data_IF_560754140136
#
_entry.id   IF_560754140136
#
_cell.length_a   1.000
_cell.length_b   1.000
_cell.length_c   1.000
_cell.angle_alpha   90.00
_cell.angle_beta   90.00
_cell.angle_gamma   90.00
#
_symmetry.space_group_name_H-M   'P 1'
#
loop_
_entity.id
_entity.type
_entity.pdbx_description
1 polymer ?
#
# COMPACT_ATOMS: atom_id res chain seq x y z
N UNK A 1 -40.49 2.76 -73.28
CA UNK A 1 -38.65 3.09 -72.73
C UNK A 1 -39.12 3.88 -72.02
N UNK A 2 -38.72 3.46 -70.36
CA UNK A 2 -37.89 4.63 -69.69
C UNK A 2 -37.79 3.62 -68.72
N UNK A 3 -36.34 3.54 -68.24
CA UNK A 3 -35.64 2.92 -67.72
C UNK A 3 -35.49 3.09 -65.89
N UNK A 4 -36.41 1.99 -65.37
CA UNK A 4 -36.25 1.60 -63.87
C UNK A 4 -34.76 1.38 -63.89
N UNK A 5 -33.97 2.53 -62.87
CA UNK A 5 -32.76 2.69 -62.64
C UNK A 5 -32.68 2.03 -61.71
N UNK A 6 -32.22 1.07 -61.42
CA UNK A 6 -31.49 0.12 -60.51
C UNK A 6 -30.81 1.43 -59.14
N UNK A 7 -31.41 1.14 -58.36
CA UNK A 7 -30.41 1.61 -56.95
C UNK A 7 -29.34 1.86 -56.69
N UNK A 8 -28.43 3.03 -56.87
CA UNK A 8 -26.98 2.75 -57.23
C UNK A 8 -26.22 2.45 -55.71
N UNK A 9 -25.07 1.94 -56.06
CA UNK A 9 -24.75 0.33 -55.12
C UNK A 9 -23.98 1.45 -54.18
N UNK A 10 -24.05 2.26 -54.02
CA UNK A 10 -23.81 3.19 -52.66
C UNK A 10 -24.89 3.77 -51.80
N UNK A 11 -26.45 3.31 -51.93
CA UNK A 11 -27.45 3.38 -51.11
C UNK A 11 -27.67 1.86 -50.39
N UNK A 12 -27.29 1.15 -51.01
CA UNK A 12 -27.17 -0.91 -50.56
C UNK A 12 -26.29 -0.21 -49.47
N UNK A 13 -24.86 0.17 -50.28
CA UNK A 13 -23.44 0.07 -48.84
C UNK A 13 -24.22 0.65 -47.87
N UNK A 14 -24.96 1.98 -47.97
CA UNK A 14 -25.24 2.88 -46.64
C UNK A 14 -26.38 2.18 -46.03
N UNK A 15 -27.08 2.00 -46.35
CA UNK A 15 -28.14 0.88 -45.65
C UNK A 15 -27.05 -0.60 -45.04
N UNK A 16 -26.69 -1.25 -45.58
CA UNK A 16 -25.80 -2.48 -44.80
C UNK A 16 -24.98 -1.37 -43.75
N UNK A 17 -24.23 -0.62 -44.12
CA UNK A 17 -22.96 0.29 -43.00
C UNK A 17 -23.94 0.60 -41.43
N UNK A 18 -25.45 0.99 -41.73
CA UNK A 18 -25.97 1.05 -40.47
C UNK A 18 -26.35 -0.20 -39.51
N UNK A 19 -26.19 -1.18 -39.94
CA UNK A 19 -26.20 -2.35 -38.74
C UNK A 19 -25.03 -2.61 -37.96
N UNK A 20 -24.40 -1.01 -37.18
CA UNK A 20 -23.16 -0.98 -36.49
C UNK A 20 -24.11 -1.32 -35.08
N UNK A 21 -24.13 -3.11 -34.87
CA UNK A 21 -24.62 -4.02 -34.35
C UNK A 21 -23.93 -3.14 -32.77
N UNK A 22 -24.37 -2.61 -32.21
CA UNK A 22 -24.27 -2.05 -30.58
C UNK A 22 -24.16 -3.23 -29.83
N UNK A 23 -22.82 -3.58 -28.88
CA UNK A 23 -22.47 -4.10 -28.09
C UNK A 23 -23.30 -4.24 -27.22
N UNK A 24 -23.58 -5.90 -27.23
CA UNK A 24 -24.72 -6.16 -26.19
C UNK A 24 -24.06 -5.48 -24.90
N UNK A 25 -25.61 -5.18 -23.99
CA UNK A 25 -25.60 -4.15 -23.13
C UNK A 25 -25.04 -5.08 -21.99
N UNK A 26 -24.05 -4.68 -21.39
CA UNK A 26 -23.52 -5.66 -20.15
C UNK A 26 -24.34 -6.17 -19.14
N UNK A 27 -25.72 -6.19 -18.95
CA UNK A 27 -26.86 -6.51 -18.60
C UNK A 27 -27.46 -7.76 -19.48
N UNK A 28 -26.91 -8.22 -20.56
CA UNK A 28 -27.12 -8.95 -21.27
C UNK A 28 -26.03 -10.02 -20.58
N UNK A 29 -24.82 -9.65 -20.82
CA UNK A 29 -23.89 -10.82 -19.92
C UNK A 29 -23.85 -11.20 -18.70
N UNK A 30 -24.71 -10.26 -17.42
CA UNK A 30 -24.55 -10.41 -16.44
C UNK A 30 -25.96 -11.19 -16.46
N UNK A 31 -26.98 -10.99 -16.99
CA UNK A 31 -28.07 -11.88 -17.35
C UNK A 31 -27.81 -13.48 -17.55
N UNK A 32 -26.82 -13.59 -18.82
CA UNK A 32 -26.07 -15.03 -18.89
C UNK A 32 -25.55 -15.68 -17.72
N UNK A 33 -24.68 -14.71 -17.13
CA UNK A 33 -24.04 -15.42 -15.97
C UNK A 33 -24.98 -16.18 -14.71
N UNK A 34 -25.60 -14.74 -14.67
CA UNK A 34 -26.72 -15.73 -13.43
C UNK A 34 -28.04 -17.15 -13.93
N UNK A 35 -28.08 -16.76 -15.38
CA UNK A 35 -28.80 -17.84 -15.74
C UNK A 35 -27.93 -19.11 -15.89
N UNK A 36 -26.92 -19.07 -16.43
CA UNK A 36 -25.36 -20.67 -16.11
C UNK A 36 -25.29 -20.79 -14.77
N UNK A 37 -25.69 -19.58 -13.52
CA UNK A 37 -25.31 -20.35 -12.51
C UNK A 37 -26.81 -21.01 -11.96
N UNK A 38 -27.96 -20.49 -12.10
CA UNK A 38 -29.05 -21.07 -12.31
C UNK A 38 -29.30 -22.25 -12.69
N UNK A 39 -28.90 -22.34 -13.89
CA UNK A 39 -28.91 -23.88 -14.38
C UNK A 39 -27.97 -24.85 -13.64
N UNK A 40 -26.88 -24.34 -13.55
CA UNK A 40 -25.97 -24.91 -12.42
C UNK A 40 -26.91 -25.75 -11.52
N UNK A 41 -26.69 -24.68 -10.28
CA UNK A 41 -27.50 -25.20 -9.63
C UNK A 41 -28.78 -25.84 -9.32
N UNK A 42 -29.45 -25.47 -10.46
CA UNK A 42 -30.97 -26.89 -10.90
C UNK A 42 -30.38 -28.01 -11.38
N UNK A 43 -29.06 -28.76 -11.88
CA UNK A 43 -28.54 -29.51 -11.92
C UNK A 43 -28.40 -30.09 -10.73
N UNK A 44 -27.72 -29.63 -9.29
CA UNK A 44 -27.18 -30.18 -8.57
C UNK A 44 -28.96 -30.61 -7.91
N UNK A 45 -29.76 -29.73 -8.01
CA UNK A 45 -31.23 -30.01 -7.23
C UNK A 45 -32.33 -31.12 -7.79
N UNK A 46 -32.34 -31.55 -9.55
CA UNK A 46 -33.30 -32.15 -10.30
C UNK A 46 -31.82 -33.69 -10.35
N UNK A 47 -32.07 -34.24 -9.32
CA UNK A 47 -31.44 -35.93 -8.98
C UNK A 47 -32.00 -36.46 -10.20
N UNK A 48 -32.35 -36.63 -11.12
CA UNK A 48 -32.49 -37.58 -12.28
C UNK A 48 -31.18 -38.30 -13.20
N UNK A 49 -31.21 -39.33 -13.17
CA UNK A 49 -29.76 -39.77 -13.22
C UNK A 49 -29.01 -39.34 -14.82
N UNK A 50 -29.56 -38.70 -15.86
CA UNK A 50 -29.16 -38.34 -17.17
C UNK A 50 -29.38 -36.78 -17.61
N UNK A 51 -29.64 -36.19 -16.54
CA UNK A 51 -29.54 -34.61 -16.87
C UNK A 51 -27.90 -34.34 -16.29
N UNK A 52 -27.40 -34.30 -15.37
CA UNK A 52 -26.14 -33.42 -14.90
C UNK A 52 -25.16 -33.95 -16.04
N UNK A 53 -24.94 -34.53 -17.14
CA UNK A 53 -24.04 -34.76 -18.07
C UNK A 53 -23.99 -33.91 -18.94
N UNK A 54 -25.38 -33.53 -19.56
CA UNK A 54 -26.02 -32.52 -20.90
C UNK A 54 -25.51 -31.31 -19.82
N UNK A 55 -26.25 -30.83 -18.79
CA UNK A 55 -26.48 -29.87 -18.07
C UNK A 55 -24.84 -28.97 -17.63
N UNK A 56 -23.92 -30.42 -17.56
CA UNK A 56 -22.63 -29.83 -16.72
C UNK A 56 -22.28 -29.22 -18.41
N UNK A 57 -22.41 -30.17 -19.72
CA UNK A 57 -21.72 -29.84 -20.82
C UNK A 57 -21.93 -28.25 -21.38
N UNK A 58 -23.49 -28.01 -21.05
CA UNK A 58 -23.88 -26.71 -21.40
C UNK A 58 -23.49 -25.84 -20.45
N UNK A 59 -23.14 -25.86 -19.42
CA UNK A 59 -22.00 -25.05 -18.49
C UNK A 59 -20.90 -24.91 -19.15
N UNK A 60 -20.09 -25.80 -19.75
CA UNK A 60 -18.48 -25.50 -19.46
C UNK A 60 -18.62 -24.49 -20.91
N UNK A 61 -19.89 -24.88 -22.05
CA UNK A 61 -19.65 -24.46 -23.37
C UNK A 61 -20.20 -22.85 -23.20
N UNK A 62 -20.84 -22.60 -22.37
CA UNK A 62 -21.37 -21.09 -21.62
C UNK A 62 -20.05 -20.33 -21.05
N UNK A 63 -19.74 -20.94 -20.28
CA UNK A 63 -18.13 -20.64 -19.75
C UNK A 63 -17.58 -20.25 -20.14
N UNK A 64 -16.94 -20.78 -21.37
CA UNK A 64 -16.00 -20.77 -21.99
C UNK A 64 -16.39 -20.12 -23.34
N UNK A 65 -17.98 -20.01 -23.87
CA UNK A 65 -18.24 -18.84 -24.77
C UNK A 65 -17.61 -17.20 -23.72
N UNK A 66 -18.36 -17.47 -22.86
CA UNK A 66 -18.28 -15.80 -21.83
C UNK A 66 -16.85 -15.46 -21.66
N UNK A 67 -15.51 -16.82 -21.28
CA UNK A 67 -14.76 -16.80 -21.15
C UNK A 67 -13.67 -15.90 -22.73
N UNK A 68 -14.28 -16.54 -23.66
CA UNK A 68 -13.72 -15.92 -24.57
C UNK A 68 -14.22 -14.71 -25.67
N UNK A 69 -15.46 -14.85 -25.33
CA UNK A 69 -15.53 -13.34 -25.38
C UNK A 69 -15.36 -12.01 -24.67
N UNK A 70 -14.89 -12.17 -23.13
CA UNK A 70 -13.93 -11.84 -22.23
C UNK A 70 -12.80 -11.13 -22.74
N UNK A 71 -12.11 -12.42 -23.49
CA UNK A 71 -10.66 -12.06 -24.03
C UNK A 71 -10.90 -11.87 -25.25
N UNK A 72 -11.69 -11.70 -25.94
CA UNK A 72 -11.82 -10.64 -27.63
C UNK A 72 -12.48 -9.80 -27.27
N UNK A 73 -13.46 -9.60 -26.14
CA UNK A 73 -13.34 -7.80 -25.73
C UNK A 73 -12.35 -7.17 -25.10
N UNK A 74 -11.40 -7.73 -24.88
CA UNK A 74 -10.22 -6.96 -24.47
C UNK A 74 -9.80 -5.38 -24.88
N UNK A 75 -10.63 -4.31 -25.26
CA UNK A 75 -10.99 -3.62 -26.22
C UNK A 75 -12.17 -2.46 -25.02
N UNK A 76 -12.32 -2.74 -24.13
CA UNK A 76 -13.64 -2.54 -23.00
C UNK A 76 -12.58 -0.89 -22.84
N UNK A 77 -13.31 0.25 -22.94
CA UNK A 77 -12.64 1.23 -22.98
C UNK A 77 -12.44 1.98 -21.78
N UNK A 78 -11.67 3.17 -21.85
CA UNK A 78 -11.11 3.51 -20.81
C UNK A 78 -12.19 4.52 -19.66
N UNK A 79 -13.53 4.07 -19.65
CA UNK A 79 -14.18 5.44 -19.04
C UNK A 79 -15.05 4.44 -18.35
N UNK A 80 -15.25 3.51 -17.89
CA UNK A 80 -16.16 2.69 -17.31
C UNK A 80 -15.19 1.69 -16.52
N UNK A 81 -13.88 1.71 -16.10
CA UNK A 81 -12.21 1.04 -15.72
C UNK A 81 -12.51 1.52 -14.29
N UNK A 82 -12.82 2.83 -13.92
CA UNK A 82 -12.67 3.38 -12.77
C UNK A 82 -13.89 2.80 -11.45
N UNK A 83 -15.06 2.87 -11.80
CA UNK A 83 -16.33 2.26 -10.96
C UNK A 83 -16.08 1.33 -10.51
N UNK A 84 -15.49 0.09 -11.58
CA UNK A 84 -15.67 -1.61 -11.48
C UNK A 84 -14.42 -1.63 -10.78
N UNK A 85 -13.64 -0.61 -11.10
CA UNK A 85 -11.94 -1.09 -10.30
C UNK A 85 -12.15 -1.27 -8.63
N UNK A 86 -12.81 -0.07 -8.56
CA UNK A 86 -13.32 0.06 -6.59
C UNK A 86 -14.29 -1.02 -6.26
N UNK A 87 -14.78 -1.72 -6.69
CA UNK A 87 -16.33 -2.57 -6.30
C UNK A 87 -15.44 -4.15 -6.48
N UNK A 88 -14.97 -4.13 -7.80
CA UNK A 88 -14.34 -5.57 -7.88
C UNK A 88 -12.40 -5.81 -6.79
N UNK A 89 -11.75 -4.47 -6.33
CA UNK A 89 -10.98 -4.50 -5.61
C UNK A 89 -11.61 -4.61 -4.19
N UNK A 90 -12.88 -3.84 -3.86
CA UNK A 90 -13.62 -4.40 -2.72
C UNK A 90 -13.94 -5.29 -2.11
N UNK A 91 -14.22 -6.49 -3.24
CA UNK A 91 -14.93 -7.87 -3.11
C UNK A 91 -13.98 -8.83 -2.89
N UNK A 92 -12.58 -9.00 -3.96
CA UNK A 92 -11.75 -9.04 -4.12
C UNK A 92 -10.42 -9.01 -2.59
N UNK A 93 -10.33 -8.00 -2.31
CA UNK A 93 -9.82 -7.68 -0.96
C UNK A 93 -10.38 -8.38 0.62
N UNK A 94 -12.01 -8.04 0.67
CA UNK A 94 -12.41 -8.50 1.11
C UNK A 94 -12.61 -10.57 1.32
N UNK A 95 -12.68 -11.04 -0.09
CA UNK A 95 -12.32 -12.10 -0.33
C UNK A 95 -10.44 -12.40 0.53
N UNK A 96 -9.90 -12.24 -0.05
CA UNK A 96 -8.39 -12.01 0.37
C UNK A 96 -7.90 -12.01 2.17
N UNK A 97 -8.93 -11.35 2.66
CA UNK A 97 -8.68 -10.86 3.89
C UNK A 97 -9.69 -11.60 4.55
N UNK A 98 -10.87 -12.36 4.04
CA UNK A 98 -11.49 -13.55 4.82
C UNK A 98 -10.36 -14.73 5.00
N UNK A 99 -9.33 -15.33 3.50
CA UNK A 99 -8.92 -16.14 3.47
C UNK A 99 -7.29 -15.90 3.95
N UNK A 100 -6.83 -14.43 4.35
CA UNK A 100 -5.86 -14.66 4.96
C UNK A 100 -5.90 -13.27 6.18
N UNK A 101 -6.33 -14.02 7.61
CA UNK A 101 -6.42 -13.22 8.22
C UNK A 101 -5.40 -12.34 8.57
N UNK A 102 -3.98 -12.74 8.83
CA UNK A 102 -3.03 -12.15 9.06
C UNK A 102 -2.91 -11.11 8.10
N UNK A 103 -2.91 -11.20 7.06
CA UNK A 103 -2.76 -10.13 6.34
C UNK A 103 -3.80 -8.79 6.21
N UNK A 104 -5.19 -9.06 6.96
CA UNK A 104 -5.88 -7.84 7.55
C UNK A 104 -5.22 -7.32 8.43
N UNK A 105 -4.75 -8.02 9.07
CA UNK A 105 -4.03 -6.89 10.67
C UNK A 105 -3.12 -6.76 10.41
N UNK A 106 -2.58 -6.81 9.18
CA UNK A 106 -1.02 -6.19 9.13
C UNK A 106 -1.80 -4.60 8.27
N UNK A 107 -2.08 -4.90 7.05
CA UNK A 107 -2.73 -4.14 6.59
C UNK A 107 -3.85 -2.90 7.62
N UNK A 108 -4.41 -3.45 8.54
CA UNK A 108 -4.85 -2.33 9.67
C UNK A 108 -4.04 -1.38 10.55
N UNK A 109 -2.60 -2.69 11.03
CA UNK A 109 -1.64 -1.75 11.78
C UNK A 109 -0.86 -0.76 10.52
N UNK A 110 -0.91 -1.27 9.31
CA UNK A 110 -0.26 -0.07 8.24
C UNK A 110 -1.12 0.97 8.45
N UNK A 111 -2.38 1.18 8.21
CA UNK A 111 -3.59 2.32 8.03
C UNK A 111 -3.74 3.12 9.00
N UNK A 112 -3.74 1.99 10.51
CA UNK A 112 -3.64 2.94 12.17
C UNK A 112 -2.73 3.20 12.23
N UNK A 113 -1.89 2.87 12.45
CA UNK A 113 -0.30 3.57 12.62
C UNK A 113 -0.01 5.02 11.89
N UNK A 114 0.06 4.67 10.08
CA UNK A 114 -0.05 5.70 9.20
C UNK A 114 -0.90 7.35 9.42
N UNK A 115 -2.44 7.11 9.75
CA UNK A 115 -3.10 7.82 9.97
C UNK A 115 -3.10 8.97 10.78
N UNK A 116 -1.74 8.72 11.81
CA UNK A 116 -1.33 9.52 12.69
C UNK A 116 -0.05 11.11 12.31
N UNK A 117 0.75 10.30 11.19
CA UNK A 117 1.81 10.80 10.35
C UNK A 117 1.16 11.50 9.31
N UNK A 118 -0.32 11.28 8.56
CA UNK A 118 -0.49 11.59 7.11
C UNK A 118 -0.57 13.12 7.21
N UNK A 119 -1.95 13.72 8.77
CA UNK A 119 -2.33 14.90 8.85
C UNK A 119 -1.19 15.79 9.33
N UNK A 120 -0.16 15.25 9.58
CA UNK A 120 1.08 16.31 9.90
C UNK A 120 1.79 16.54 8.84
N UNK A 121 2.02 15.58 7.93
CA UNK A 121 3.04 15.78 6.58
C UNK A 121 2.34 16.12 5.71
N UNK A 122 1.21 16.71 5.33
CA UNK A 122 0.38 16.98 4.18
C UNK A 122 0.68 18.64 4.02
N UNK A 123 0.28 19.28 5.91
CA UNK A 123 -0.54 20.66 5.75
C UNK A 123 0.96 21.61 5.24
N UNK A 124 2.16 21.09 5.76
CA UNK A 124 2.99 21.83 6.13
C UNK A 124 4.57 21.10 5.49
N UNK A 125 4.27 20.24 4.34
CA UNK A 125 5.62 19.58 3.81
C UNK A 125 6.18 20.54 2.53
N UNK A 126 7.37 20.04 2.69
CA UNK A 126 8.19 20.62 1.46
C UNK A 126 8.68 19.27 1.03
N UNK A 127 8.85 19.16 -0.41
CA UNK A 127 8.88 18.13 -1.24
C UNK A 127 10.91 18.19 -1.33
N UNK A 128 11.18 17.29 -0.55
CA UNK A 128 12.62 16.60 -0.90
C UNK A 128 13.21 15.83 -1.89
N UNK A 129 12.64 15.55 -2.99
CA UNK A 129 13.02 14.66 -3.99
C UNK A 129 14.14 13.88 -3.89
N UNK A 130 15.03 14.59 -4.14
CA UNK A 130 16.59 13.60 -4.51
C UNK A 130 16.55 13.28 -2.66
N UNK A 131 16.58 13.56 -1.46
CA UNK A 131 16.95 12.87 -0.36
C UNK A 131 15.74 11.77 -0.32
N UNK A 132 14.57 12.12 -0.54
CA UNK A 132 13.47 11.17 -0.39
C UNK A 132 13.78 9.79 -1.27
N UNK A 133 14.32 10.09 -2.83
CA UNK A 133 14.31 9.34 -3.80
C UNK A 133 15.53 7.99 -3.27
N UNK A 134 16.48 8.88 -2.48
CA UNK A 134 17.58 8.31 -2.00
C UNK A 134 17.38 7.02 -0.52
N UNK A 135 16.78 7.62 0.41
CA UNK A 135 16.02 7.05 1.50
C UNK A 135 15.35 5.76 0.87
N UNK A 136 14.24 5.95 -0.21
CA UNK A 136 13.63 4.95 -0.66
C UNK A 136 14.35 3.52 -1.03
N UNK A 137 15.33 4.01 -1.99
CA UNK A 137 16.50 2.61 -2.45
C UNK A 137 17.12 2.32 -1.41
N UNK A 138 17.79 2.82 -0.52
CA UNK A 138 18.31 2.47 0.72
C UNK A 138 18.01 1.12 1.68
N UNK A 139 18.35 -0.05 1.39
CA UNK A 139 18.31 -1.43 1.95
C UNK A 139 18.88 -1.92 3.17
N UNK A 140 20.34 -0.85 3.24
CA UNK A 140 20.61 -0.98 4.43
C UNK A 140 20.57 -0.46 5.73
N UNK A 141 21.06 -1.02 6.77
CA UNK A 141 20.65 0.15 7.83
C UNK A 141 21.41 1.42 7.82
N UNK A 142 21.06 2.34 8.06
CA UNK A 142 21.11 3.49 8.07
C UNK A 142 21.25 4.78 9.30
N UNK A 143 22.05 5.98 9.23
CA UNK A 143 21.55 6.91 9.84
C UNK A 143 21.83 8.11 9.46
N UNK A 144 20.45 8.65 9.77
CA UNK A 144 19.87 10.25 8.67
C UNK A 144 20.58 11.60 9.76
N UNK A 145 21.37 11.87 9.39
CA UNK A 145 22.01 12.83 10.24
C UNK A 145 21.73 14.44 9.58
N UNK A 146 21.79 15.64 10.86
CA UNK A 146 21.64 16.86 9.95
C UNK A 146 21.36 17.59 11.49
N UNK A 147 21.33 18.73 11.14
CA UNK A 147 21.08 20.24 11.94
C UNK A 147 19.72 20.05 12.77
N UNK A 148 19.53 21.20 13.87
CA UNK A 148 18.08 21.01 14.15
C UNK A 148 17.18 21.78 13.29
N UNK A 149 16.05 21.65 12.85
CA UNK A 149 15.36 22.20 12.03
C UNK A 149 15.47 21.46 10.68
N UNK A 150 16.71 20.66 10.51
CA UNK A 150 16.87 20.28 9.12
C UNK A 150 15.17 19.05 8.24
N UNK A 151 14.38 18.89 9.22
CA UNK A 151 13.25 18.07 8.96
C UNK A 151 13.50 16.76 9.08
N UNK A 152 14.49 16.09 9.53
CA UNK A 152 14.89 14.60 10.11
C UNK A 152 13.79 14.20 10.24
N UNK A 153 13.11 14.09 11.52
CA UNK A 153 11.56 13.42 11.94
C UNK A 153 10.49 13.38 10.76
N UNK A 154 10.42 14.37 10.13
CA UNK A 154 9.74 14.78 9.17
C UNK A 154 9.93 13.80 7.67
N UNK A 155 11.13 14.05 7.48
CA UNK A 155 11.52 13.08 6.79
C UNK A 155 11.43 11.86 6.89
N UNK A 156 11.68 10.67 8.07
CA UNK A 156 11.57 9.76 8.62
C UNK A 156 9.92 9.37 9.07
N UNK A 157 9.13 10.45 8.80
CA UNK A 157 7.62 10.31 8.90
C UNK A 157 7.30 9.53 7.18
N UNK A 158 7.88 10.49 6.48
CA UNK A 158 7.56 10.46 5.15
C UNK A 158 7.95 9.36 5.00
N UNK A 159 9.50 8.47 4.95
CA UNK A 159 9.56 7.19 4.74
C UNK A 159 8.92 6.06 5.61
N UNK A 160 8.13 6.05 6.21
CA UNK A 160 7.63 5.79 7.53
C UNK A 160 5.88 5.28 6.47
N UNK A 161 5.68 6.51 6.05
CA UNK A 161 4.45 6.63 4.86
C UNK A 161 4.52 6.20 4.16
N UNK A 162 5.52 5.87 3.22
CA UNK A 162 5.85 5.23 1.98
C UNK A 162 6.23 3.71 2.31
N UNK A 163 6.92 3.45 2.89
CA UNK A 163 6.80 2.63 3.67
C UNK A 163 5.15 1.42 3.72
N UNK A 164 4.42 2.18 4.91
CA UNK A 164 3.24 1.76 4.70
C UNK A 164 2.64 1.58 3.34
N UNK A 165 2.34 2.51 2.66
CA UNK A 165 1.98 2.59 1.12
C UNK A 165 2.33 1.18 0.69
N UNK A 166 3.30 0.96 0.19
CA UNK A 166 4.41 0.02 -0.39
C UNK A 166 4.15 -1.96 -0.01
N UNK A 167 4.12 -1.53 1.46
CA UNK A 167 3.50 -2.73 1.81
C UNK A 167 1.98 -3.35 1.98
N UNK A 168 1.40 -1.81 1.94
CA UNK A 168 -0.23 -2.57 1.97
C UNK A 168 -0.56 -3.15 0.45
N UNK A 169 0.23 -2.69 -1.18
CA UNK A 169 0.23 -3.25 -2.00
C UNK A 169 0.88 -4.55 -2.27
N UNK A 170 1.97 -4.87 -1.35
CA UNK A 170 2.50 -6.00 -1.01
C UNK A 170 2.74 -6.49 0.14
N UNK A 171 1.53 -7.15 0.91
CA UNK A 171 1.16 -7.64 1.86
C UNK A 171 1.81 -8.83 2.42
N UNK A 172 2.12 -9.45 1.31
CA UNK A 172 3.35 -11.17 1.68
C UNK A 172 4.24 -10.63 1.39
N UNK A 173 5.09 -9.25 1.18
CA UNK A 173 6.25 -9.58 0.93
C UNK A 173 6.76 -7.98 1.33
N UNK A 174 6.08 -6.73 1.44
CA UNK A 174 6.61 -5.87 1.99
C UNK A 174 7.02 -6.01 3.07
N UNK A 175 8.18 -4.77 3.54
CA UNK A 175 8.60 -4.41 4.51
C UNK A 175 7.69 -3.67 5.91
N UNK A 176 7.81 -4.72 6.88
CA UNK A 176 6.86 -4.01 7.94
C UNK A 176 7.37 -2.27 8.66
N UNK A 177 7.07 -1.32 9.09
CA UNK A 177 8.00 -0.44 9.27
C UNK A 177 7.17 -0.35 10.69
N UNK A 178 8.03 -0.10 11.94
CA UNK A 178 7.71 0.57 12.88
C UNK A 178 8.72 1.51 13.20
N UNK A 179 7.51 2.95 13.64
CA UNK A 179 8.25 4.50 14.30
C UNK A 179 8.19 4.48 15.64
N UNK A 180 9.58 5.06 16.30
CA UNK A 180 9.25 5.04 17.88
C UNK A 180 10.24 6.24 18.28
N UNK A 181 10.04 7.12 19.31
CA UNK A 181 10.80 8.22 19.36
C UNK A 181 11.80 7.40 20.55
N UNK A 182 12.82 7.94 20.28
CA UNK A 182 13.84 7.24 21.62
C UNK A 182 13.79 7.31 22.65
N UNK A 183 13.87 8.27 22.94
CA UNK A 183 12.56 8.62 24.37
C UNK A 183 11.75 7.92 25.08
N UNK A 184 11.43 6.87 23.90
CA UNK A 184 10.65 5.83 24.48
C UNK A 184 10.80 4.32 24.63
N UNK A 185 12.31 4.37 24.39
CA UNK A 185 12.96 3.46 24.54
C UNK A 185 13.44 3.21 26.35
N UNK A 186 12.95 2.42 26.69
CA UNK A 186 13.12 2.33 28.45
C UNK A 186 14.16 1.25 28.68
N UNK A 187 15.12 1.01 28.85
CA UNK A 187 16.03 -0.27 29.39
C UNK A 187 15.69 -1.59 30.52
N UNK A 188 14.40 -1.14 31.04
CA UNK A 188 13.50 -1.75 32.16
C UNK A 188 12.50 -2.83 31.15
N UNK A 189 12.38 -2.92 29.66
CA UNK A 189 12.40 -3.88 29.09
C UNK A 189 12.95 -3.97 28.54
N UNK A 190 13.82 -5.48 29.14
CA UNK A 190 14.43 -6.11 28.82
C UNK A 190 14.82 -6.75 27.05
N UNK A 191 14.06 -7.06 26.43
CA UNK A 191 13.98 -6.93 25.00
C UNK A 191 13.03 -5.92 24.07
N UNK A 192 14.01 -5.44 23.47
CA UNK A 192 13.04 -4.98 21.89
C UNK A 192 12.19 -5.33 21.51
N UNK A 193 11.30 -6.81 21.19
CA UNK A 193 10.36 -7.57 21.00
C UNK A 193 9.38 -7.30 21.56
N UNK A 194 9.55 -6.47 22.99
CA UNK A 194 8.20 -6.52 24.44
C UNK A 194 7.81 -4.99 24.11
N UNK A 195 8.93 -4.37 23.24
CA UNK A 195 8.28 -2.76 22.98
C UNK A 195 7.80 -2.79 21.84
N UNK A 196 7.85 -3.63 20.56
CA UNK A 196 7.74 -3.85 19.81
C UNK A 196 6.59 -4.19 19.86
N UNK A 197 6.38 -5.57 20.34
CA UNK A 197 4.93 -5.91 20.78
C UNK A 197 3.67 -4.64 21.17
N UNK A 198 4.00 -3.78 22.16
CA UNK A 198 3.49 -2.78 22.56
C UNK A 198 2.55 -2.14 21.88
N UNK A 199 3.88 -1.73 21.09
CA UNK A 199 3.64 -1.09 19.66
C UNK A 199 2.91 -1.27 19.24
N UNK A 200 2.39 -2.53 18.41
CA UNK A 200 1.49 -3.46 17.22
C UNK A 200 0.27 -3.18 18.00
N UNK A 201 0.61 -3.50 19.66
CA UNK A 201 -1.25 -3.62 20.04
C UNK A 201 -1.78 -2.43 20.37
N UNK A 202 -0.95 -1.29 20.44
CA UNK A 202 -1.57 -0.10 20.03
C UNK A 202 -2.57 0.06 18.65
N UNK A 203 -2.11 -0.16 17.97
CA UNK A 203 -3.05 0.01 16.11
C UNK A 203 -3.39 -0.94 15.61
N UNK A 204 -3.38 -2.28 16.41
CA UNK A 204 -4.35 -3.32 16.04
C UNK A 204 -3.63 -4.67 16.59
N UNK A 205 -4.68 -5.89 16.43
CA UNK A 205 -4.71 -7.41 16.95
C UNK A 205 -3.56 -7.90 16.30
N UNK A 206 -2.32 -7.44 15.74
CA UNK A 206 -1.41 -8.18 15.77
C UNK A 206 -0.70 -9.13 16.81
N UNK A 207 -0.89 -10.49 16.78
CA UNK A 207 0.28 -11.58 17.55
C UNK A 207 1.40 -10.95 17.77
N UNK A 208 2.17 -11.66 19.19
CA UNK A 208 3.26 -11.79 18.99
C UNK A 208 4.11 -12.68 18.04
N UNK A 209 3.46 -13.70 17.60
CA UNK A 209 3.98 -15.12 16.83
C UNK A 209 3.77 -13.94 15.78
N UNK A 210 2.62 -13.37 14.76
CA UNK A 210 3.50 -12.35 13.60
C UNK A 210 4.42 -11.62 13.63
N UNK A 211 4.54 -10.69 14.90
CA UNK A 211 5.30 -9.34 14.84
C UNK A 211 6.96 -10.71 14.74
N UNK A 212 7.48 -11.87 15.49
CA UNK A 212 8.33 -12.52 15.68
C UNK A 212 8.01 -13.19 14.08
N UNK A 213 7.32 -13.80 12.86
CA UNK A 213 7.32 -13.98 11.96
C UNK A 213 7.95 -13.03 11.00
N UNK A 214 7.81 -11.76 11.09
CA UNK A 214 8.16 -10.20 10.48
C UNK A 214 9.47 -10.46 10.77
N UNK A 215 10.27 -10.29 11.92
CA UNK A 215 11.66 -9.86 12.14
C UNK A 215 12.13 -11.21 11.96
N UNK A 216 11.90 -12.06 11.85
CA UNK A 216 12.38 -13.83 11.67
C UNK A 216 12.73 -13.63 9.74
N UNK A 217 11.69 -12.97 9.49
CA UNK A 217 11.65 -13.16 8.01
C UNK A 217 12.39 -11.69 7.05
N UNK A 218 13.39 -11.46 8.01
CA UNK A 218 13.88 -10.01 8.21
C UNK A 218 13.17 -8.94 7.09
N UNK A 219 11.26 -8.56 7.36
CA UNK A 219 11.19 -7.72 6.90
C UNK A 219 10.75 -7.01 7.93
N UNK A 220 11.11 -6.13 8.91
CA UNK A 220 10.48 -5.36 9.77
C UNK A 220 11.72 -4.17 9.56
N UNK A 221 11.46 -2.73 9.51
CA UNK A 221 12.26 -1.97 9.28
C UNK A 221 11.97 -0.89 10.28
N UNK A 222 12.98 -0.55 11.42
CA UNK A 222 12.91 0.28 12.76
C UNK A 222 13.18 1.19 12.83
N UNK A 223 12.38 2.57 12.50
CA UNK A 223 12.75 3.93 12.52
C UNK A 223 12.58 4.06 13.80
N UNK A 224 14.13 4.82 14.50
CA UNK A 224 14.02 5.60 16.10
C UNK A 224 14.92 6.99 15.74
N UNK A 225 13.66 7.77 16.09
CA UNK A 225 13.95 9.44 16.05
C UNK A 225 14.70 9.96 17.26
N UNK A 226 15.03 11.00 16.82
CA UNK A 226 15.78 11.45 17.77
C UNK A 226 17.12 10.58 18.93
N UNK A 227 18.06 10.42 18.66
CA UNK A 227 19.14 9.64 19.49
C UNK A 227 19.97 10.62 19.76
N UNK A 228 19.75 11.94 19.52
CA UNK A 228 20.52 13.39 20.25
C UNK A 228 19.58 13.74 21.41
N UNK A 229 18.96 13.81 21.49
CA UNK A 229 16.98 14.04 22.72
C UNK A 229 17.96 13.13 24.15
N UNK A 230 18.94 12.14 24.03
CA UNK A 230 18.88 10.89 25.01
C UNK A 230 19.89 11.53 25.79
N UNK A 231 19.26 11.62 27.40
CA UNK A 231 20.96 11.87 28.19
C UNK A 231 22.64 10.55 27.92
N UNK A 232 23.69 10.77 28.17
CA UNK A 232 24.70 9.74 27.86
C UNK A 232 24.08 8.49 28.46
N UNK A 233 24.01 8.18 29.28
CA UNK A 233 23.54 7.19 29.88
C UNK A 233 22.32 5.99 28.85
N UNK A 234 21.33 7.48 28.89
CA UNK A 234 20.13 6.45 27.90
C UNK A 234 20.56 6.42 26.61
N UNK A 235 21.57 7.10 26.37
CA UNK A 235 21.70 6.84 24.86
C UNK A 235 22.73 5.04 25.03
N UNK A 236 23.55 5.29 26.33
CA UNK A 236 24.32 4.21 25.91
C UNK A 236 23.45 2.51 26.04
N UNK A 237 22.05 2.76 27.08
CA UNK A 237 20.97 1.65 26.92
C UNK A 237 20.43 1.26 25.45
N UNK A 238 20.01 2.65 25.18
CA UNK A 238 19.48 2.65 23.92
C UNK A 238 19.87 1.90 22.45
N UNK A 239 21.64 2.37 22.50
CA UNK A 239 22.70 1.67 21.44
C UNK A 239 22.71 0.51 21.76
N UNK A 240 23.05 -0.36 23.36
CA UNK A 240 23.18 -1.68 23.82
C UNK A 240 21.79 -2.60 23.35
N UNK A 241 20.83 -2.01 23.16
CA UNK A 241 19.23 -2.49 22.89
C UNK A 241 19.64 -2.86 21.43
N UNK A 242 20.17 -1.57 20.76
CA UNK A 242 19.65 -1.80 19.33
C UNK A 242 20.79 -2.64 18.49
N UNK A 243 22.11 -2.67 19.12
CA UNK A 243 22.85 -3.81 19.10
C UNK A 243 22.74 -4.85 18.86
N UNK A 244 21.91 -5.00 20.15
CA UNK A 244 21.66 -6.99 20.45
C UNK A 244 20.76 -7.30 19.78
N UNK A 245 19.44 -5.81 19.45
CA UNK A 245 18.70 -6.58 18.38
C UNK A 245 18.87 -6.57 16.33
N UNK A 246 20.21 -5.68 16.27
CA UNK A 246 20.99 -6.39 15.00
C UNK A 246 21.39 -7.15 14.98
N UNK A 247 22.43 -7.64 16.25
CA UNK A 247 23.20 -8.88 16.36
C UNK A 247 22.05 -10.12 15.94
N UNK A 248 21.08 -9.96 16.54
CA UNK A 248 20.11 -11.06 17.07
C UNK A 248 19.32 -11.14 15.29
N UNK A 249 19.43 -10.39 14.86
CA UNK A 249 18.38 -10.19 13.82
C UNK A 249 18.75 -9.20 12.92
N UNK A 250 19.79 -9.34 11.89
CA UNK A 250 20.62 -9.12 10.97
C UNK A 250 20.05 -8.68 9.75
N UNK A 251 18.77 -9.49 9.19
CA UNK A 251 17.96 -9.09 7.89
C UNK A 251 17.47 -8.02 8.47
N UNK A 252 16.58 -7.47 9.67
CA UNK A 252 15.82 -6.30 9.54
C UNK A 252 16.94 -5.20 9.42
N UNK A 253 16.09 -3.83 9.00
CA UNK A 253 16.44 -2.72 8.79
C UNK A 253 16.48 -1.88 10.21
N UNK A 254 17.70 -1.14 10.40
CA UNK A 254 17.61 0.13 11.37
C UNK A 254 17.56 1.50 10.86
N UNK A 255 17.07 2.03 10.72
CA UNK A 255 16.96 3.60 10.54
C UNK A 255 17.33 4.41 11.48
N UNK A 256 18.13 5.51 12.18
CA UNK A 256 18.06 6.16 13.07
C UNK A 256 18.27 7.48 12.76
N UNK A 257 17.53 8.33 13.91
CA UNK A 257 18.24 9.88 13.77
C UNK A 257 19.06 10.57 14.20
N UNK A 258 19.99 11.36 14.30
CA UNK A 258 20.90 12.13 15.15
C UNK A 258 21.27 13.09 14.71
N UNK A 259 21.65 14.29 15.73
CA UNK A 259 22.47 15.62 15.00
C UNK A 259 23.74 15.19 14.33
N UNK A 260 24.20 14.38 15.25
CA UNK A 260 26.20 14.44 15.22
C UNK A 260 26.19 12.43 15.17
N UNK A 261 27.02 12.60 13.98
CA UNK A 261 27.14 11.12 13.49
C UNK A 261 28.14 10.03 14.33
N UNK A 262 28.72 11.27 15.26
CA UNK A 262 30.27 10.45 16.44
C UNK A 262 29.37 9.66 17.54
N UNK A 263 28.18 10.31 17.95
CA UNK A 263 27.56 9.69 19.63
C UNK A 263 27.09 8.91 19.18
N UNK A 264 25.85 8.02 18.45
CA UNK A 264 24.94 7.56 18.79
C UNK A 264 25.06 6.10 17.06
N UNK A 265 25.51 6.85 15.94
CA UNK A 265 25.48 6.24 14.76
C UNK A 265 26.58 5.76 14.61
N UNK A 266 27.34 5.92 14.59
CA UNK A 266 29.39 5.80 14.84
C UNK A 266 29.20 4.01 15.49
N UNK A 267 28.55 3.93 16.43
CA UNK A 267 28.58 3.02 18.36
C UNK A 267 27.72 1.77 17.39
N UNK A 268 26.79 1.98 16.54
CA UNK A 268 25.76 1.06 15.67
C UNK A 268 26.42 1.04 14.42
N UNK A 269 27.82 1.35 14.11
CA UNK A 269 28.16 0.81 12.90
C UNK A 269 27.32 1.19 11.78
N UNK A 270 26.63 2.44 11.71
CA UNK A 270 25.60 2.60 10.70
C UNK A 270 26.15 3.86 9.57
N UNK A 271 25.41 2.76 8.40
CA UNK A 271 25.77 4.03 6.92
C UNK A 271 25.27 5.47 7.65
N UNK A 272 25.93 6.79 7.05
CA UNK A 272 25.37 8.27 7.59
C UNK A 272 24.95 8.86 6.34
N UNK A 273 23.29 8.92 6.62
CA UNK A 273 23.05 9.77 5.51
C UNK A 273 22.73 11.63 5.85
N UNK A 274 23.48 12.23 5.34
CA UNK A 274 23.16 13.73 5.89
C UNK A 274 21.86 14.45 5.10
N UNK A 275 21.21 14.72 6.06
CA UNK A 275 20.04 15.77 5.17
C UNK A 275 21.16 17.15 5.34
N UNK A 276 20.58 17.73 4.17
CA UNK A 276 21.04 19.45 3.69
C UNK A 276 20.39 20.26 4.40
N UNK A 277 20.67 21.17 4.94
CA UNK A 277 19.67 22.58 5.56
C UNK A 277 18.68 22.42 4.01
N UNK A 278 17.88 23.05 4.51
CA UNK A 278 17.00 24.00 3.79
C UNK A 278 17.25 24.86 3.05
N UNK A 279 17.10 25.46 1.51
CA UNK A 279 17.52 26.55 0.71
C UNK A 279 16.70 27.47 0.89
N UNK A 280 17.13 28.50 0.41
CA UNK A 280 16.38 29.84 1.00
C UNK A 280 15.11 29.63 0.47
N UNK A 281 14.43 29.48 -0.86
CA UNK A 281 13.25 28.92 -1.63
C UNK A 281 12.50 27.64 -0.58
N UNK A 282 13.06 26.66 -0.34
CA UNK A 282 12.24 26.12 0.58
C UNK A 282 12.16 26.51 1.93
N UNK A 283 12.97 27.38 2.70
CA UNK A 283 12.54 27.92 3.83
C UNK A 283 11.35 29.06 3.34
N UNK A 284 11.79 29.97 2.39
CA UNK A 284 10.27 30.63 1.84
C UNK A 284 8.98 29.71 1.52
N UNK A 285 8.83 28.86 0.94
CA UNK A 285 7.85 27.96 0.67
C UNK A 285 7.08 27.63 1.86
N UNK A 286 8.14 27.35 2.90
CA UNK A 286 7.74 26.71 4.25
C UNK A 286 6.89 27.90 4.88
N UNK A 287 7.73 28.84 4.64
CA UNK A 287 6.67 30.27 5.42
C UNK A 287 5.70 30.35 4.78
N UNK A 288 5.25 30.66 3.59
CA UNK A 288 4.29 30.74 2.43
C UNK A 288 2.56 29.87 3.28
N UNK A 289 3.36 28.31 2.80
CA UNK A 289 2.62 26.96 3.88
C UNK A 289 1.97 27.70 5.32
N UNK A 290 2.84 27.99 5.78
CA UNK A 290 2.73 28.06 7.52
C UNK A 290 1.87 29.38 8.01
N UNK A 291 1.96 30.53 6.55
CA UNK A 291 0.81 32.00 7.05
C UNK A 291 -0.33 31.43 6.33
N UNK A 292 -0.69 30.78 5.57
CA UNK A 292 -1.72 30.05 5.03
C UNK A 292 -2.45 29.13 5.59
N UNK A 293 -1.77 28.12 6.32
CA UNK A 293 -2.47 27.51 7.46
C UNK A 293 -2.34 27.81 8.63
N UNK A 294 -2.23 29.28 9.24
CA UNK A 294 -2.19 29.99 10.58
C UNK A 294 -3.33 30.66 9.78
N UNK A 295 -3.65 30.93 8.75
CA UNK A 295 -5.15 31.73 8.11
C UNK A 295 -5.94 30.87 8.11
N UNK A 296 -6.30 30.21 8.16
CA UNK A 296 -7.00 28.64 7.93
C UNK A 296 -7.39 28.03 8.68
N UNK A 297 -7.45 28.57 10.36
CA UNK A 297 -7.48 27.97 11.25
C UNK A 297 -8.48 28.85 12.11
N UNK A 298 -9.69 29.13 11.71
CA UNK A 298 -11.15 29.35 12.20
C UNK A 298 -11.85 28.64 12.19
N UNK A 299 -12.28 27.98 12.34
CA UNK A 299 -13.51 27.38 11.81
C UNK A 299 -13.10 25.48 11.97
N UNK A 300 -13.12 24.44 12.82
CA UNK A 300 -13.42 23.85 13.14
C UNK A 300 -14.73 23.83 13.97
#
# INVERSE_FOLDING_TARGET
>A
MDTKQLPKREELTTKIARIKAEPPSIRLYMWLLTLAFLLLVASFILSEPNWPSFLLNLVTEIVGAVIILALVERKLRHHDVEHLKKSVNNFQSQLYFFAFPNAKRLAEYLEQSSSGFNKLSTSLYIDRTKIENRLKIEKDSFALIGGPGTGKTTLLQRLYIDICERTIVALSSGNVPVFIHAKWITPDVEFVEDMLRLHFEQYSTVTINQLYKYIKSGRLVLIVDGLDELAPDQLRDVIGILSSFHDQWPNNQIIVSSRDPSTGPSQLGLKTICVPELTHDEQKRFADLYRIYSQGNVDT
#
